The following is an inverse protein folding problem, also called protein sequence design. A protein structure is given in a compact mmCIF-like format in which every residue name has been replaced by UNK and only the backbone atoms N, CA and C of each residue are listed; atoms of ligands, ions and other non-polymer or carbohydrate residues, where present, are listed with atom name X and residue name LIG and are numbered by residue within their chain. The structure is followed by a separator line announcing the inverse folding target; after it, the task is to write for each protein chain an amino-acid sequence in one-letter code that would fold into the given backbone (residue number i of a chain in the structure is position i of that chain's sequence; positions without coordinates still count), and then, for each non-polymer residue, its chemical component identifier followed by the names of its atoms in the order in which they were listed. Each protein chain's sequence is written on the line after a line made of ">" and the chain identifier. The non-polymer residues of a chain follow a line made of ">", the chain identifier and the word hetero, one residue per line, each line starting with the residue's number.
data_IF_064282748925
#
_entry.id   IF_064282748925
#
_cell.length_a   1.000
_cell.length_b   1.000
_cell.length_c   1.000
_cell.angle_alpha   90.00
_cell.angle_beta   90.00
_cell.angle_gamma   90.00
#
_symmetry.space_group_name_H-M   'P 1'
#
loop_
_entity.id
_entity.type
_entity.pdbx_description
1 polymer ?
#
# COMPACT_ATOMS: atom_id res chain seq x y z
N UNK A 1 7.83 -27.04 -19.96
CA UNK A 1 7.59 -27.95 -18.90
C UNK A 1 8.59 -26.94 -17.73
N UNK A 2 9.64 -27.03 -18.09
CA UNK A 2 10.51 -26.57 -16.91
C UNK A 2 11.00 -25.40 -16.19
N UNK A 3 10.01 -24.44 -16.89
CA UNK A 3 10.19 -23.28 -16.52
C UNK A 3 8.75 -22.99 -15.54
N UNK A 4 7.55 -23.70 -15.81
CA UNK A 4 6.58 -23.94 -15.25
C UNK A 4 6.42 -24.37 -13.72
N UNK A 5 7.44 -25.82 -14.06
CA UNK A 5 7.63 -26.13 -13.04
C UNK A 5 8.56 -25.61 -11.94
N UNK A 6 8.92 -24.75 -11.75
CA UNK A 6 10.32 -23.74 -11.59
C UNK A 6 9.40 -22.83 -10.30
N UNK A 7 8.48 -22.30 -11.56
CA UNK A 7 7.44 -21.65 -11.29
C UNK A 7 6.42 -21.88 -10.20
N UNK A 8 5.56 -23.08 -10.16
CA UNK A 8 5.10 -23.61 -9.17
C UNK A 8 5.99 -23.73 -7.97
N UNK A 9 7.21 -24.30 -8.00
CA UNK A 9 7.82 -24.59 -6.96
C UNK A 9 8.55 -23.24 -6.22
N UNK A 10 8.16 -22.38 -6.68
CA UNK A 10 8.72 -21.08 -6.07
C UNK A 10 7.75 -19.52 -6.05
N UNK A 11 6.58 -20.12 -6.50
CA UNK A 11 5.46 -19.56 -6.56
C UNK A 11 5.38 -18.15 -5.42
N UNK A 12 5.88 -18.80 -4.30
CA UNK A 12 5.63 -17.89 -2.96
C UNK A 12 6.83 -16.53 -2.95
N UNK A 13 8.30 -16.74 -3.53
CA UNK A 13 9.01 -16.22 -3.44
C UNK A 13 8.40 -15.06 -4.76
N UNK A 14 7.83 -15.50 -5.87
CA UNK A 14 7.96 -14.56 -7.24
C UNK A 14 7.00 -13.72 -6.44
N UNK A 15 5.34 -14.27 -5.76
CA UNK A 15 4.67 -13.59 -5.68
C UNK A 15 4.98 -12.40 -4.24
N UNK A 16 5.41 -12.82 -3.43
CA UNK A 16 6.38 -11.82 -2.44
C UNK A 16 7.37 -10.27 -2.88
N UNK A 17 8.22 -11.00 -4.01
CA UNK A 17 9.22 -10.52 -4.70
C UNK A 17 8.51 -9.14 -5.69
N UNK A 18 7.30 -9.71 -6.21
CA UNK A 18 6.06 -8.43 -6.99
C UNK A 18 5.89 -7.75 -6.22
N UNK A 19 5.38 -7.89 -5.02
CA UNK A 19 4.75 -7.05 -4.18
C UNK A 19 5.97 -6.09 -3.75
N UNK A 20 7.39 -6.99 -3.14
CA UNK A 20 7.99 -6.07 -2.70
C UNK A 20 9.18 -5.30 -4.41
N UNK A 21 8.81 -5.56 -5.31
CA UNK A 21 9.75 -4.63 -6.36
C UNK A 21 8.66 -3.06 -6.33
N UNK A 22 7.16 -3.60 -6.19
CA UNK A 22 6.03 -2.48 -6.63
C UNK A 22 6.44 -1.57 -5.54
N UNK A 23 6.81 -2.13 -3.94
CA UNK A 23 6.58 -0.91 -3.01
C UNK A 23 8.37 -0.41 -3.34
N UNK A 24 9.23 -0.95 -3.29
CA UNK A 24 10.49 -0.52 -3.19
C UNK A 24 10.78 0.70 -4.34
N UNK A 25 10.20 0.16 -5.64
CA UNK A 25 10.06 1.32 -6.60
C UNK A 25 9.16 2.63 -6.13
N UNK A 26 8.36 2.50 -5.40
CA UNK A 26 7.72 3.79 -5.30
C UNK A 26 8.62 4.68 -4.34
N UNK A 27 9.09 3.92 -3.28
CA UNK A 27 10.30 4.81 -2.38
C UNK A 27 11.40 5.02 -3.48
N UNK A 28 11.66 4.18 -4.37
CA UNK A 28 13.04 4.72 -4.90
C UNK A 28 12.43 6.19 -5.61
N UNK A 29 11.88 6.41 -6.08
CA UNK A 29 11.07 7.91 -6.80
C UNK A 29 11.35 8.79 -6.00
N UNK A 30 11.30 9.14 -4.83
CA UNK A 30 11.77 10.35 -4.09
C UNK A 30 13.28 10.33 -3.66
N UNK A 31 13.87 9.20 -3.76
CA UNK A 31 15.17 9.31 -3.75
C UNK A 31 16.05 9.51 -4.61
N UNK A 32 15.48 9.33 -6.10
CA UNK A 32 16.14 9.86 -7.10
C UNK A 32 16.28 11.12 -7.62
N UNK A 33 14.57 11.79 -6.73
CA UNK A 33 14.81 13.58 -6.88
C UNK A 33 15.52 14.05 -6.15
N UNK A 34 15.68 13.09 -4.93
CA UNK A 34 16.83 13.67 -3.97
C UNK A 34 18.16 13.70 -4.36
N UNK A 35 18.52 12.66 -5.23
CA UNK A 35 19.81 12.13 -5.58
C UNK A 35 19.99 13.19 -7.33
N UNK A 36 18.92 14.49 -7.28
CA UNK A 36 19.02 15.30 -8.40
C UNK A 36 19.09 14.46 -9.95
N UNK A 37 18.61 13.28 -9.77
CA UNK A 37 18.28 11.90 -10.92
C UNK A 37 16.69 12.49 -11.43
N UNK A 38 16.94 13.41 -11.89
CA UNK A 38 15.20 13.71 -12.43
C UNK A 38 13.94 12.89 -13.18
N UNK A 39 14.70 12.63 -14.23
CA UNK A 39 14.85 11.53 -15.54
C UNK A 39 13.78 10.41 -14.95
N UNK A 40 14.61 9.91 -14.10
CA UNK A 40 14.81 8.12 -13.25
C UNK A 40 13.38 8.77 -12.22
N UNK A 41 13.42 9.77 -11.70
CA UNK A 41 12.09 10.05 -10.89
C UNK A 41 10.27 10.35 -11.37
N UNK A 42 10.90 11.42 -12.56
CA UNK A 42 10.03 11.55 -13.34
C UNK A 42 9.14 10.22 -13.79
N UNK A 43 10.20 9.53 -14.51
CA UNK A 43 9.58 8.03 -14.87
C UNK A 43 8.57 7.27 -13.98
N UNK A 44 9.43 7.30 -13.04
CA UNK A 44 8.46 6.66 -11.63
C UNK A 44 7.50 7.17 -11.04
N UNK A 45 6.76 8.06 -11.31
CA UNK A 45 6.08 8.70 -10.96
C UNK A 45 4.99 8.70 -11.98
N UNK A 46 5.41 8.63 -13.19
CA UNK A 46 4.45 8.72 -14.24
C UNK A 46 3.56 7.31 -13.81
N UNK A 47 4.83 6.16 -14.31
CA UNK A 47 4.54 4.99 -14.01
C UNK A 47 3.59 4.36 -12.92
N UNK A 48 3.69 4.73 -11.72
CA UNK A 48 2.97 4.71 -10.30
C UNK A 48 1.47 5.74 -10.57
N UNK A 49 1.84 6.65 -11.51
CA UNK A 49 0.48 7.40 -11.80
C UNK A 49 -0.86 6.78 -12.47
N UNK A 50 -0.41 5.58 -12.73
CA UNK A 50 -1.52 4.65 -13.48
C UNK A 50 -2.43 4.17 -11.97
N UNK A 51 -1.53 3.42 -11.46
CA UNK A 51 -2.09 2.93 -10.23
C UNK A 51 -2.35 3.47 -8.89
N UNK A 52 -2.16 4.53 -8.39
CA UNK A 52 -2.06 6.19 -7.30
C UNK A 52 -2.27 7.02 -7.91
N UNK A 53 -3.28 8.22 -7.31
CA UNK A 53 -3.71 9.44 -7.59
C UNK A 53 -2.52 10.43 -7.09
N UNK A 54 -1.67 9.72 -6.10
CA UNK A 54 -0.42 10.26 -5.79
C UNK A 54 -0.86 12.13 -4.86
N UNK A 55 -1.76 11.87 -4.46
CA UNK A 55 -1.94 13.14 -3.40
C UNK A 55 -1.32 13.76 -2.85
N UNK A 56 -0.40 14.88 -2.48
CA UNK A 56 0.35 15.22 -1.74
C UNK A 56 0.47 15.27 -0.47
N UNK A 57 -1.06 15.12 0.21
CA UNK A 57 -1.16 15.47 1.51
C UNK A 57 -1.76 14.15 1.80
N UNK A 58 -1.67 13.20 1.36
CA UNK A 58 -1.93 11.53 1.36
C UNK A 58 -0.87 10.88 1.34
N UNK A 59 0.38 11.32 0.86
CA UNK A 59 1.67 10.61 1.12
C UNK A 59 2.49 11.01 1.52
N UNK A 60 3.99 10.12 1.88
CA UNK A 60 4.76 10.18 3.12
C UNK A 60 5.89 10.70 1.97
N UNK A 61 6.40 11.64 2.77
CA UNK A 61 8.08 12.72 2.29
C UNK A 61 9.12 12.08 2.87
N UNK A 62 10.35 12.10 1.90
CA UNK A 62 11.19 11.20 2.09
C UNK A 62 12.28 12.56 1.75
N UNK A 63 13.65 12.55 2.88
CA UNK A 63 14.61 13.67 2.34
C UNK A 63 14.52 15.04 2.69
N UNK A 64 13.34 15.15 3.37
CA UNK A 64 13.61 16.34 4.13
C UNK A 64 14.63 16.54 5.29
N UNK A 65 14.92 17.55 5.80
CA UNK A 65 15.99 18.21 6.53
C UNK A 65 15.46 17.91 7.91
N UNK A 66 14.52 17.78 8.00
CA UNK A 66 13.78 17.58 9.72
C UNK A 66 13.36 16.04 9.90
N UNK A 67 13.55 15.30 9.41
CA UNK A 67 13.07 13.90 9.43
C UNK A 67 13.41 12.95 8.47
N UNK A 68 13.41 11.64 8.42
CA UNK A 68 13.82 10.64 7.55
C UNK A 68 12.62 10.53 6.78
N UNK A 69 11.30 10.63 7.63
CA UNK A 69 9.93 10.34 6.97
C UNK A 69 8.97 11.45 7.42
N UNK A 70 8.15 12.38 5.94
CA UNK A 70 7.03 13.00 7.26
C UNK A 70 5.90 13.12 5.82
N UNK A 71 4.53 13.43 6.77
CA UNK A 71 3.76 13.92 5.99
C UNK A 71 3.51 15.66 6.30
N UNK A 72 2.51 15.96 5.32
CA UNK A 72 2.14 17.64 5.70
C UNK A 72 0.49 17.74 5.83
N UNK A 73 -0.26 18.62 5.98
CA UNK A 73 -1.28 19.04 5.72
C UNK A 73 -1.70 19.78 4.25
N UNK A 74 -2.30 19.41 4.00
CA UNK A 74 -2.61 20.66 2.35
C UNK A 74 -2.32 22.11 2.05
N UNK A 75 -2.67 22.59 3.30
CA UNK A 75 -2.04 24.22 3.45
C UNK A 75 -0.52 24.46 3.43
N UNK A 76 0.23 23.80 4.21
CA UNK A 76 1.54 23.63 4.11
C UNK A 76 1.82 23.35 2.55
N UNK A 77 1.55 22.39 1.76
CA UNK A 77 1.86 22.26 0.98
C UNK A 77 1.64 23.01 -0.51
N UNK A 78 0.43 23.81 -0.62
CA UNK A 78 -0.33 24.93 -1.52
C UNK A 78 0.96 26.20 -0.46
N UNK A 79 1.57 26.77 0.36
CA UNK A 79 2.51 27.22 0.66
C UNK A 79 3.72 27.19 0.49
N UNK A 80 3.95 25.98 0.02
CA UNK A 80 5.60 25.21 -0.49
C UNK A 80 5.33 25.06 -2.16
N UNK A 81 4.51 25.44 -2.88
CA UNK A 81 4.26 25.89 -4.30
C UNK A 81 3.26 24.82 -4.70
N UNK A 82 2.79 24.12 -4.27
CA UNK A 82 1.81 22.97 -4.96
C UNK A 82 0.38 24.07 -4.90
N UNK A 83 -0.06 23.67 -6.79
CA UNK A 83 -1.44 24.09 -7.27
C UNK A 83 -1.96 22.98 -7.14
N UNK A 84 -3.29 23.62 -6.16
CA UNK A 84 -4.50 22.92 -5.49
C UNK A 84 -5.53 23.50 -6.41
N UNK A 85 -5.63 24.21 -7.67
CA UNK A 85 -6.40 24.74 -8.27
C UNK A 85 -7.13 23.76 -9.32
N UNK A 86 -6.79 22.61 -9.41
CA UNK A 86 -6.87 21.10 -10.10
C UNK A 86 -6.84 19.56 -10.04
N UNK A 87 -7.65 18.63 -9.57
CA UNK A 87 -6.42 17.41 -9.17
C UNK A 87 -4.92 17.01 -9.55
N UNK A 88 -5.40 17.39 -11.00
CA UNK A 88 -4.55 17.25 -11.80
C UNK A 88 -2.78 17.63 -11.78
N UNK A 89 -3.27 19.05 -11.21
CA UNK A 89 -1.87 20.15 -11.12
C UNK A 89 -1.85 19.59 -9.48
N UNK A 90 -2.15 19.21 -8.84
CA UNK A 90 -2.18 19.12 -7.56
C UNK A 90 -1.46 17.37 -7.20
N UNK A 91 -1.99 16.72 -7.74
CA UNK A 91 -0.99 15.42 -7.82
C UNK A 91 0.42 15.60 -8.73
N UNK A 92 0.17 16.45 -9.46
CA UNK A 92 1.90 16.95 -9.93
C UNK A 92 3.15 17.23 -9.48
N UNK A 93 2.24 18.08 -8.01
CA UNK A 93 3.60 18.14 -7.40
C UNK A 93 4.03 17.16 -6.47
N UNK A 94 5.63 17.14 -6.82
CA UNK A 94 6.34 15.88 -5.91
C UNK A 94 6.79 16.66 -4.78
N UNK A 95 7.51 17.22 -4.41
CA UNK A 95 7.99 17.81 -3.50
C UNK A 95 8.62 18.45 -3.91
N UNK A 96 10.17 19.01 -2.96
CA UNK A 96 11.19 20.21 -2.91
C UNK A 96 12.25 19.31 -1.67
N UNK A 97 13.45 20.35 -2.07
CA UNK A 97 14.30 20.54 -1.01
C UNK A 97 14.53 20.25 0.47
N UNK A 98 13.27 21.51 0.86
CA UNK A 98 12.86 21.73 2.06
C UNK A 98 12.06 20.95 2.92
N UNK A 99 11.22 19.96 2.36
CA UNK A 99 9.95 18.99 2.66
C UNK A 99 10.47 18.01 1.79
N UNK A 100 11.27 17.67 1.60
CA UNK A 100 11.87 16.24 0.31
C UNK A 100 10.69 16.23 -0.23
N UNK A 101 10.70 14.92 -0.62
CA UNK A 101 9.71 14.62 -2.28
C UNK A 101 8.98 13.12 -1.56
N UNK A 102 7.51 13.27 -2.32
CA UNK A 102 7.11 12.26 -1.79
C UNK A 102 6.99 10.80 -2.55
N UNK A 103 6.79 9.64 -1.29
CA UNK A 103 6.42 8.32 -1.98
C UNK A 103 5.23 8.47 -3.44
N UNK A 104 6.10 7.39 -4.50
CA UNK A 104 4.94 7.69 -5.51
C UNK A 104 3.84 7.17 -5.82
N UNK A 105 3.38 6.56 -4.48
CA UNK A 105 2.05 6.17 -4.04
C UNK A 105 1.55 6.50 -2.46
N UNK A 106 0.03 6.78 -2.19
CA UNK A 106 0.01 7.60 -0.90
C UNK A 106 0.46 6.20 0.14
N UNK A 107 0.04 6.72 1.66
CA UNK A 107 0.15 6.10 2.11
C UNK A 107 -0.50 5.03 3.01
N UNK A 108 -1.88 4.91 2.41
CA UNK A 108 -2.92 4.04 2.20
C UNK A 108 -2.07 3.06 1.20
N UNK A 109 -1.98 3.16 -0.01
CA UNK A 109 -1.27 2.06 -0.46
C UNK A 109 0.29 1.51 -0.29
N UNK A 110 0.86 2.11 0.53
CA UNK A 110 2.35 1.83 1.47
C UNK A 110 1.69 1.64 2.06
N UNK A 111 0.52 0.99 2.96
CA UNK A 111 0.18 0.10 4.15
C UNK A 111 -0.48 -1.29 3.23
N UNK A 112 -1.20 -0.88 2.16
CA UNK A 112 -1.73 -1.57 1.76
C UNK A 112 -1.07 -3.31 1.22
N UNK A 113 -0.02 -2.53 0.39
CA UNK A 113 1.35 -3.68 -0.18
C UNK A 113 2.37 -3.56 0.78
N UNK A 114 2.38 -3.37 1.87
CA UNK A 114 3.28 -3.25 3.23
C UNK A 114 2.65 -4.32 4.50
N UNK A 115 1.44 -4.64 4.15
CA UNK A 115 0.79 -5.30 5.16
C UNK A 115 0.97 -6.66 4.19
N UNK A 116 0.42 -6.72 3.12
CA UNK A 116 0.79 -7.93 2.16
C UNK A 116 2.04 -8.30 1.96
N UNK A 117 3.02 -7.58 1.98
CA UNK A 117 4.20 -8.46 2.01
C UNK A 117 4.39 -9.07 2.89
N UNK A 118 4.47 -8.45 4.52
CA UNK A 118 4.36 -8.26 5.75
C UNK A 118 3.64 -9.75 6.16
N UNK A 119 2.22 -10.19 5.39
CA UNK A 119 1.81 -11.05 5.53
C UNK A 119 2.04 -12.46 4.53
N UNK A 120 2.66 -11.95 3.61
CA UNK A 120 3.22 -12.65 2.52
C UNK A 120 4.28 -13.47 3.43
N UNK A 121 5.18 -12.89 3.94
CA UNK A 121 6.53 -13.26 4.14
C UNK A 121 6.29 -14.29 5.71
N UNK A 122 5.27 -13.51 6.35
CA UNK A 122 4.71 -14.15 7.84
C UNK A 122 3.88 -15.99 7.59
N UNK A 123 3.46 -15.72 6.39
CA UNK A 123 2.96 -17.14 5.23
C UNK A 123 4.23 -17.84 5.09
N UNK A 124 5.00 -17.58 4.82
CA UNK A 124 6.44 -18.40 3.86
C UNK A 124 7.07 -18.66 5.05
N UNK A 125 6.88 -17.83 6.31
CA UNK A 125 7.70 -18.43 7.50
C UNK A 125 6.73 -19.82 8.30
N UNK A 126 5.68 -19.42 8.44
CA UNK A 126 4.40 -20.21 8.86
C UNK A 126 4.32 -21.75 8.21
N UNK A 127 4.63 -21.54 6.75
CA UNK A 127 4.78 -22.74 5.54
C UNK A 127 5.64 -23.62 6.14
N UNK A 128 7.11 -22.86 6.22
CA UNK A 128 8.45 -23.60 6.65
C UNK A 128 8.30 -23.98 7.66
N UNK A 129 7.69 -23.61 8.94
CA UNK A 129 7.30 -24.11 10.17
C UNK A 129 6.41 -25.52 10.29
N UNK A 130 5.84 -25.48 9.21
CA UNK A 130 4.65 -26.82 8.97
C UNK A 130 3.25 -26.29 9.40
N UNK A 131 2.92 -25.55 9.97
CA UNK A 131 2.11 -24.80 10.20
C UNK A 131 0.80 -24.45 8.91
N UNK A 132 -0.35 -24.96 9.26
CA UNK A 132 -1.24 -24.58 8.21
C UNK A 132 -2.11 -23.81 8.97
N UNK A 133 -2.31 -22.73 7.64
CA UNK A 133 -3.18 -21.48 7.98
C UNK A 133 -4.40 -21.25 6.93
N UNK A 134 -5.51 -22.48 7.09
CA UNK A 134 -6.66 -22.31 6.39
C UNK A 134 -7.86 -21.38 7.12
N UNK A 135 -7.09 -20.09 6.58
CA UNK A 135 -8.79 -18.70 6.83
C UNK A 135 -9.88 -19.25 5.77
N UNK A 136 -10.65 -19.55 6.43
CA UNK A 136 -12.40 -19.50 5.37
C UNK A 136 -12.59 -18.39 5.06
N UNK A 137 -12.99 -18.17 4.07
CA UNK A 137 -13.23 -17.49 2.85
C UNK A 137 -13.75 -16.04 3.40
N UNK A 138 -14.74 -15.76 4.11
CA UNK A 138 -15.34 -15.11 5.09
C UNK A 138 -14.49 -14.19 5.59
N UNK A 139 -13.25 -14.59 6.29
CA UNK A 139 -11.82 -13.60 6.90
C UNK A 139 -11.98 -12.81 5.90
N UNK A 140 -12.04 -12.69 4.54
CA UNK A 140 -11.34 -12.17 3.89
C UNK A 140 -12.37 -10.34 3.37
N UNK A 141 -13.68 -10.76 3.92
CA UNK A 141 -14.58 -9.63 4.14
C UNK A 141 -14.59 -8.98 5.74
N UNK A 142 -13.92 -9.35 6.70
CA UNK A 142 -13.97 -8.83 7.84
C UNK A 142 -12.59 -7.79 7.75
N UNK A 143 -11.44 -8.30 7.23
CA UNK A 143 -10.46 -7.37 6.71
C UNK A 143 -10.46 -6.13 6.00
N UNK A 144 -11.21 -6.53 4.48
CA UNK A 144 -11.77 -5.72 3.40
C UNK A 144 -12.56 -4.69 3.58
N UNK A 145 -13.14 -4.87 5.26
CA UNK A 145 -14.05 -4.13 5.24
C UNK A 145 -14.36 -2.98 5.87
N UNK A 146 -13.57 -2.92 6.77
CA UNK A 146 -12.66 -1.60 7.29
C UNK A 146 -11.78 -0.48 5.75
N UNK A 147 -11.20 -1.02 5.09
CA UNK A 147 -10.53 -0.11 4.14
C UNK A 147 -12.22 0.01 3.58
N UNK A 148 -13.06 -0.79 2.72
CA UNK A 148 -14.15 -0.44 2.46
C UNK A 148 -15.30 0.82 2.91
N UNK A 149 -15.02 0.63 4.33
CA UNK A 149 -15.74 2.00 5.02
C UNK A 149 -14.64 3.29 5.16
N UNK A 150 -13.60 3.25 5.20
CA UNK A 150 -12.48 4.10 5.45
C UNK A 150 -12.54 4.83 3.95
N UNK A 151 -12.28 4.43 2.75
CA UNK A 151 -11.93 4.62 1.59
C UNK A 151 -13.15 5.44 1.06
N UNK A 152 -14.76 4.56 1.60
CA UNK A 152 -15.81 5.51 0.54
C UNK A 152 -16.13 6.17 1.45
N UNK A 153 -16.11 6.53 2.78
CA UNK A 153 -16.43 7.89 3.18
C UNK A 153 -15.44 9.10 3.32
N UNK A 154 -13.94 8.82 2.98
CA UNK A 154 -13.17 10.02 2.23
C UNK A 154 -13.59 9.89 0.96
N UNK A 155 -14.21 9.32 -0.07
CA UNK A 155 -14.70 9.66 -1.26
C UNK A 155 -16.10 10.27 -1.07
N UNK A 156 -16.71 9.82 -0.16
CA UNK A 156 -18.16 10.61 -0.08
C UNK A 156 -17.48 12.06 -0.08
N UNK A 157 -16.31 12.21 1.47
CA UNK A 157 -15.95 13.55 1.60
C UNK A 157 -15.23 14.46 0.39
N UNK A 158 -14.72 13.99 0.06
CA UNK A 158 -13.97 14.58 -1.24
C UNK A 158 -15.29 14.93 -2.57
N UNK A 159 -16.04 13.78 -2.64
CA UNK A 159 -16.76 14.82 -3.54
C UNK A 159 -17.94 15.45 -3.29
N UNK A 160 -18.39 15.61 -2.12
CA UNK A 160 -19.36 16.21 -1.56
C UNK A 160 -19.43 17.67 -0.51
N UNK A 161 -17.82 17.60 -0.01
CA UNK A 161 -17.36 18.69 0.96
C UNK A 161 -18.01 18.50 2.33
N UNK A 162 -18.81 18.15 2.62
CA UNK A 162 -19.48 17.57 4.23
C UNK A 162 -18.27 18.07 5.22
N UNK A 163 -17.49 17.78 4.75
CA UNK A 163 -16.39 17.74 5.87
C UNK A 163 -16.47 16.95 7.27
N UNK A 164 -17.07 15.40 7.02
CA UNK A 164 -17.26 14.72 7.81
C UNK A 164 -15.79 14.04 8.39
N UNK A 165 -15.31 13.74 7.26
CA UNK A 165 -14.04 13.46 7.45
C UNK A 165 -12.46 14.62 7.71
N UNK A 166 -13.20 16.29 6.97
CA UNK A 166 -12.01 16.93 7.26
C UNK A 166 -12.16 17.15 9.24
N UNK A 167 -13.42 16.78 9.51
CA UNK A 167 -13.36 17.18 11.13
C UNK A 167 -12.87 16.12 12.06
N UNK A 168 -13.51 15.05 11.43
CA UNK A 168 -13.57 13.98 12.19
C UNK A 168 -14.63 13.84 13.61
N UNK A 169 -15.52 14.80 13.58
CA UNK A 169 -15.99 15.03 15.29
C UNK A 169 -16.94 14.02 15.11
N UNK A 170 -17.62 12.76 14.83
CA UNK A 170 -17.86 11.72 14.97
C UNK A 170 -17.02 10.87 15.67
N UNK A 171 -15.80 11.19 16.20
CA UNK A 171 -14.68 9.84 17.04
C UNK A 171 -14.61 10.96 18.24
N UNK A 172 -14.76 12.31 18.66
CA UNK A 172 -14.87 12.74 19.85
C UNK A 172 -15.66 12.01 20.70
N UNK A 173 -16.88 11.90 20.87
CA UNK A 173 -17.35 10.30 22.04
C UNK A 173 -16.21 9.54 21.99
N UNK A 174 -15.89 8.91 21.01
CA UNK A 174 -15.18 7.74 21.23
C UNK A 174 -14.16 8.03 21.94
N UNK A 175 -12.62 9.01 21.79
CA UNK A 175 -11.56 9.21 22.13
C UNK A 175 -11.43 10.52 23.12
N UNK A 176 -12.51 11.38 23.50
CA UNK A 176 -12.32 12.74 24.23
C UNK A 176 -11.67 13.40 23.71
N UNK A 177 -12.42 14.84 24.15
CA UNK A 177 -11.35 15.98 23.58
C UNK A 177 -10.01 16.33 24.04
N UNK A 178 -8.95 15.09 24.93
CA UNK A 178 -7.84 15.03 25.57
C UNK A 178 -6.85 14.73 24.37
N UNK A 179 -7.57 14.54 23.16
CA UNK A 179 -6.79 13.59 21.79
C UNK A 179 -5.99 15.35 21.53
N UNK A 180 -6.29 16.38 21.05
CA UNK A 180 -6.35 17.78 20.92
C UNK A 180 -6.70 17.68 19.45
N UNK A 181 -6.81 19.22 19.11
CA UNK A 181 -7.72 19.24 17.63
C UNK A 181 -6.76 18.38 16.05
N UNK A 182 -5.12 18.29 16.33
CA UNK A 182 -4.37 17.79 15.27
C UNK A 182 -4.81 16.23 15.24
N UNK A 183 -5.66 15.63 16.35
CA UNK A 183 -5.83 14.06 16.05
C UNK A 183 -6.81 14.50 15.07
N UNK A 184 -8.18 15.31 15.21
CA UNK A 184 -9.29 15.04 14.63
C UNK A 184 -8.76 15.69 13.40
N UNK A 185 -7.87 16.66 13.06
CA UNK A 185 -7.77 17.63 11.73
C UNK A 185 -6.91 16.59 10.71
N UNK A 186 -7.01 17.16 9.76
CA UNK A 186 -5.89 17.00 8.28
C UNK A 186 -5.22 15.37 8.63
N UNK A 187 -4.01 15.56 7.49
CA UNK A 187 -3.44 14.18 7.66
C UNK A 187 -2.34 14.23 7.73
N UNK A 188 -1.34 14.78 8.84
CA UNK A 188 -0.73 14.89 9.23
C UNK A 188 -0.29 13.42 9.92
N UNK A 189 0.61 13.25 10.01
CA UNK A 189 1.23 11.73 10.88
C UNK A 189 0.89 12.02 12.36
N UNK A 190 -0.14 11.03 13.01
CA UNK A 190 -0.45 10.65 14.05
C UNK A 190 -2.01 11.22 13.79
N UNK A 191 -2.48 11.95 12.70
CA UNK A 191 -3.99 12.40 12.99
C UNK A 191 -4.90 10.59 12.41
N UNK A 192 -5.85 11.24 12.83
CA UNK A 192 -7.29 9.99 13.03
C UNK A 192 -7.14 9.66 11.94
N UNK A 193 -7.23 10.42 10.44
CA UNK A 193 -7.31 10.11 8.97
C UNK A 193 -5.83 9.45 8.66
N UNK A 194 -5.10 9.82 8.96
CA UNK A 194 -3.43 9.28 8.96
C UNK A 194 -3.40 7.89 9.32
N UNK A 195 -3.93 7.81 10.52
CA UNK A 195 -3.85 6.31 11.16
C UNK A 195 -4.70 5.78 10.85
N UNK A 196 -6.13 5.90 10.78
CA UNK A 196 -6.95 4.84 9.67
C UNK A 196 -6.51 4.69 8.21
N UNK A 197 -6.04 5.21 7.59
CA UNK A 197 -5.51 4.97 6.21
C UNK A 197 -4.15 3.71 6.15
N UNK A 198 -3.59 3.74 7.54
CA UNK A 198 -2.30 2.78 7.44
C UNK A 198 -3.12 1.38 8.45
N UNK A 199 -3.79 1.60 9.25
CA UNK A 199 -4.27 0.72 9.95
C UNK A 199 -5.27 -0.64 9.08
N UNK A 200 -6.51 0.27 8.05
CA UNK A 200 -7.00 -0.31 7.59
C UNK A 200 -6.64 -0.65 6.30
N UNK A 201 -5.23 -0.12 5.93
CA UNK A 201 -4.31 -0.45 4.86
C UNK A 201 -3.76 -2.03 4.62
N UNK A 202 -2.82 -1.52 6.30
CA UNK A 202 -2.41 -3.17 6.81
C UNK A 202 -3.65 -4.30 6.58
N UNK A 203 -4.79 -4.04 7.04
CA UNK A 203 -5.26 -4.95 7.38
C UNK A 203 -5.92 -5.84 6.19
N UNK A 204 -6.15 -4.79 5.58
CA UNK A 204 -6.57 -5.04 3.82
C UNK A 204 -5.58 -6.11 3.38
N UNK A 205 -4.30 -5.43 3.22
CA UNK A 205 -3.43 -6.21 2.69
C UNK A 205 -3.04 -7.28 3.16
N UNK A 206 -3.13 -7.12 4.04
CA UNK A 206 -2.69 -9.12 4.94
C UNK A 206 -3.89 -9.65 5.00
N UNK A 207 -5.37 -9.67 4.73
CA UNK A 207 -6.23 -10.09 4.14
C UNK A 207 -6.41 -10.85 3.17
N UNK A 208 -6.04 -10.26 2.07
CA UNK A 208 -6.16 -10.86 1.06
C UNK A 208 -4.68 -11.69 0.70
N UNK A 209 -3.44 -11.43 1.68
CA UNK A 209 -2.68 -12.22 1.39
C UNK A 209 -2.50 -13.32 2.51
N UNK A 210 -3.38 -13.41 3.34
CA UNK A 210 -3.60 -14.34 4.04
C UNK A 210 -5.02 -15.89 3.56
N UNK A 211 -5.23 -14.95 2.85
CA UNK A 211 -6.53 -15.80 2.43
C UNK A 211 -6.28 -16.51 0.71
N UNK A 212 -5.52 -15.52 0.06
CA UNK A 212 -5.13 -15.82 -1.23
C UNK A 212 -4.13 -17.00 -1.63
N UNK A 213 -3.23 -16.89 -0.33
CA UNK A 213 -1.86 -17.22 -0.79
C UNK A 213 -2.56 -19.33 -0.28
N UNK A 214 -3.15 -19.76 0.74
CA UNK A 214 -3.99 -21.35 0.56
C UNK A 214 -4.08 -21.40 -0.15
N UNK A 215 -5.45 -20.90 -1.02
CA UNK A 215 -5.71 -20.71 -2.21
C UNK A 215 -5.17 -21.10 -3.77
N UNK A 216 -4.20 -20.35 -3.60
CA UNK A 216 -3.58 -20.37 -4.50
C UNK A 216 -2.38 -21.50 -4.34
N UNK A 217 -1.65 -21.94 -2.91
CA UNK A 217 -1.15 -23.33 -2.96
C UNK A 217 -1.87 -24.49 -3.62
N UNK A 218 -3.20 -24.52 -2.96
CA UNK A 218 -3.96 -25.54 -3.46
C UNK A 218 -3.54 -25.78 -5.45
N UNK A 219 -3.59 -24.45 -5.85
CA UNK A 219 -3.97 -24.71 -7.51
C UNK A 219 -2.23 -24.92 -7.81
N UNK A 220 -1.14 -24.52 -7.51
CA UNK A 220 0.12 -24.83 -7.55
C UNK A 220 1.07 -26.11 -7.57
N UNK A 221 0.11 -26.96 -6.35
CA UNK A 221 0.34 -28.40 -5.60
C UNK A 221 -0.34 -29.24 -6.39
N UNK A 222 -1.61 -29.16 -7.18
CA UNK A 222 -1.98 -29.43 -8.04
C UNK A 222 -1.67 -29.93 -9.48
N UNK A 223 -0.99 -28.48 -10.23
CA UNK A 223 -0.05 -27.94 -11.29
C UNK A 223 1.00 -28.67 -11.01
N UNK A 224 1.42 -29.24 -10.33
CA UNK A 224 3.17 -29.25 -9.51
C UNK A 224 2.77 -31.23 -10.16
N UNK A 225 2.41 -31.63 -9.65
CA UNK A 225 1.69 -33.20 -9.39
C UNK A 225 1.81 -33.73 -10.99
N UNK A 226 0.89 -33.07 -12.03
CA UNK A 226 0.41 -33.10 -13.46
C UNK A 226 1.62 -32.84 -14.27
N UNK A 227 2.42 -32.11 -13.93
CA UNK A 227 3.59 -31.98 -14.69
C UNK A 227 4.51 -33.50 -14.42
N UNK A 228 4.82 -33.52 -13.15
CA UNK A 228 5.52 -34.78 -12.67
C UNK A 228 4.97 -35.99 -13.47
N UNK A 229 4.23 -36.20 -13.23
CA UNK A 229 3.09 -37.41 -13.86
C UNK A 229 3.27 -37.66 -15.45
N UNK A 230 3.40 -36.51 -16.40
CA UNK A 230 3.55 -36.36 -17.73
C UNK A 230 4.85 -36.43 -17.90
N UNK A 231 5.94 -35.70 -17.19
CA UNK A 231 7.20 -36.24 -17.59
C UNK A 231 7.79 -38.13 -17.00
N UNK A 232 7.25 -38.56 -16.22
CA UNK A 232 7.24 -39.86 -16.46
C UNK A 232 6.48 -40.69 -17.08
N UNK A 233 5.60 -40.27 -17.73
CA UNK A 233 4.79 -40.84 -18.46
C UNK A 233 5.70 -40.93 -20.49
N UNK A 234 5.99 -39.50 -20.23
CA UNK A 234 7.02 -39.58 -21.54
C UNK A 234 8.40 -40.44 -21.97
N UNK A 235 9.24 -40.24 -20.25
CA UNK A 235 10.41 -41.23 -20.08
C UNK A 235 10.21 -42.95 -20.38
N UNK A 236 8.63 -43.27 -20.36
CA UNK A 236 8.32 -44.57 -20.71
C UNK A 236 8.37 -45.21 -21.51
N UNK A 237 8.06 -44.45 -22.52
CA UNK A 237 7.86 -44.23 -24.46
C UNK A 237 8.88 -44.22 -25.20
#
# INVERSE_FOLDING_TARGET
>A
MRLVSAFARHWLFVLNLVVFLYLFGAFLAPLMLAARQEWIGGVLYTAYGFTCHQLPERSFFLGAPDGPMRTYNRDVLIHSGADADTLWNYRAYRGNAALGYKVAISDRMVAMYGGALLAGLLYALLHRLGVQTPLPAWTLLVFVLPMAVDGTTHLIDDLTGIGWRATNAWALPLFGPGMGPNFYTGTNWGSLNSILRLVTGVLFGAGVILVAYPLIRVGFEDLAGRTEDRSVGDDRR
#
